data_IF_190831767023
#
_entry.id   IF_190831767023
#
_cell.length_a   1.000
_cell.length_b   1.000
_cell.length_c   1.000
_cell.angle_alpha   90.00
_cell.angle_beta   90.00
_cell.angle_gamma   90.00
#
_symmetry.space_group_name_H-M   'P 1'
#
loop_
_entity.id
_entity.type
_entity.pdbx_description
1 polymer ?
#
# COMPACT_ATOMS: atom_id res chain seq x y z
N UNK A 1 -23.31 0.42 -24.33
CA UNK A 1 -22.40 -1.05 -24.97
C UNK A 1 -21.31 -1.09 -23.78
N UNK A 2 -20.86 -1.76 -22.33
CA UNK A 2 -20.26 -1.99 -21.73
C UNK A 2 -19.60 -3.11 -22.05
N UNK A 3 -18.04 -3.05 -22.26
CA UNK A 3 -17.34 -4.24 -22.39
C UNK A 3 -16.93 -5.00 -20.72
N UNK A 4 -17.64 -5.90 -19.98
CA UNK A 4 -17.15 -6.55 -19.33
C UNK A 4 -15.91 -7.40 -19.21
N UNK A 5 -15.18 -6.62 -18.65
CA UNK A 5 -13.60 -7.37 -18.56
C UNK A 5 -13.96 -8.27 -17.25
N UNK A 6 -14.63 -9.70 -17.36
CA UNK A 6 -14.56 -10.76 -16.27
C UNK A 6 -12.82 -10.80 -16.19
N UNK A 7 -12.34 -10.21 -15.32
CA UNK A 7 -11.19 -10.50 -14.66
C UNK A 7 -11.15 -10.43 -13.48
N UNK A 8 -10.20 -11.02 -12.55
CA UNK A 8 -10.27 -11.49 -11.31
C UNK A 8 -9.81 -10.18 -10.78
N UNK A 9 -11.15 -9.97 -9.76
CA UNK A 9 -10.72 -8.53 -9.52
C UNK A 9 -10.50 -8.95 -7.58
N UNK A 10 -9.11 -8.73 -8.01
CA UNK A 10 -8.29 -8.77 -6.45
C UNK A 10 -8.08 -7.38 -6.05
N UNK A 11 -9.45 -7.60 -4.88
CA UNK A 11 -9.78 -6.65 -3.91
C UNK A 11 -8.65 -5.99 -3.46
N UNK A 12 -7.42 -5.66 -3.88
CA UNK A 12 -6.09 -5.24 -3.07
C UNK A 12 -6.63 -3.55 -2.36
N UNK A 13 -6.49 -3.87 -1.23
CA UNK A 13 -6.55 -2.43 -0.68
C UNK A 13 -4.93 -1.53 -0.72
N UNK A 14 -4.80 -0.45 -0.65
CA UNK A 14 -3.39 0.30 -0.22
C UNK A 14 -3.50 1.06 0.80
N UNK A 15 -2.04 0.65 1.34
CA UNK A 15 -2.09 1.98 2.31
C UNK A 15 -1.12 2.40 2.12
N UNK A 16 -1.45 4.03 2.21
CA UNK A 16 -0.40 5.27 2.32
C UNK A 16 0.34 5.44 2.72
N UNK A 17 1.25 5.64 2.83
CA UNK A 17 2.53 6.69 3.51
C UNK A 17 2.41 7.98 4.01
N UNK A 18 3.13 8.44 4.71
CA UNK A 18 2.35 9.94 5.31
C UNK A 18 3.44 11.06 4.11
N UNK A 19 4.76 10.80 3.48
CA UNK A 19 5.29 11.67 2.45
C UNK A 19 5.07 11.19 1.26
N UNK A 20 4.20 10.44 1.23
CA UNK A 20 3.39 10.51 -0.57
C UNK A 20 2.76 11.52 -0.96
N UNK A 21 3.05 12.06 -1.89
CA UNK A 21 2.61 13.73 -2.26
C UNK A 21 0.81 13.36 -2.57
N UNK A 22 0.35 14.34 -2.64
CA UNK A 22 -1.19 14.60 -2.87
C UNK A 22 -1.94 14.37 -4.12
N UNK A 23 -0.63 14.66 -5.22
CA UNK A 23 -0.47 14.44 -6.32
C UNK A 23 -0.74 12.65 -6.92
N UNK A 24 -0.04 11.87 -5.91
CA UNK A 24 -0.35 10.78 -6.20
C UNK A 24 -1.40 10.24 -5.90
N UNK A 25 -1.87 10.63 -4.64
CA UNK A 25 -3.24 10.12 -3.99
C UNK A 25 -4.60 10.53 -5.27
N UNK A 26 -4.44 11.66 -5.44
CA UNK A 26 -5.36 11.91 -6.46
C UNK A 26 -5.32 10.91 -7.93
N UNK A 27 -3.97 10.51 -8.56
CA UNK A 27 -3.82 9.47 -9.08
C UNK A 27 -4.12 8.33 -9.07
N UNK A 28 -4.13 7.78 -7.29
CA UNK A 28 -4.76 6.63 -7.39
C UNK A 28 -6.25 6.25 -7.18
N UNK A 29 -6.93 7.76 -6.59
CA UNK A 29 -8.07 7.91 -6.72
C UNK A 29 -8.84 8.12 -8.45
N UNK A 30 -8.36 8.83 -8.97
CA UNK A 30 -8.60 8.78 -10.42
C UNK A 30 -8.16 7.46 -11.81
N UNK A 31 -7.63 6.43 -11.22
CA UNK A 31 -7.78 5.19 -11.50
C UNK A 31 -9.13 4.23 -10.73
N UNK A 32 -9.51 4.79 -9.81
CA UNK A 32 -10.43 3.89 -9.27
C UNK A 32 -9.97 3.43 -8.25
N UNK A 33 -8.73 3.18 -7.61
CA UNK A 33 -8.25 2.37 -6.73
C UNK A 33 -8.57 3.16 -4.98
N UNK A 34 -9.19 1.80 -4.38
CA UNK A 34 -9.14 2.33 -3.09
C UNK A 34 -7.63 2.36 -2.02
N UNK A 35 -7.49 2.98 -1.33
CA UNK A 35 -6.63 3.69 -0.77
C UNK A 35 -7.29 4.08 1.05
N UNK A 36 -6.41 3.93 1.95
CA UNK A 36 -6.44 4.75 3.35
C UNK A 36 -4.86 4.88 3.77
N UNK A 37 -4.59 6.37 3.94
CA UNK A 37 -3.73 6.66 4.75
C UNK A 37 -3.54 6.35 6.28
N UNK A 38 -1.97 6.29 6.54
CA UNK A 38 -1.75 6.00 8.12
C UNK A 38 -2.40 6.33 8.71
N UNK A 39 -2.57 8.21 8.28
CA UNK A 39 -3.95 9.15 9.45
C UNK A 39 -4.85 8.72 9.52
N UNK A 40 -5.36 7.84 8.34
CA UNK A 40 -6.86 7.03 8.58
C UNK A 40 -6.45 5.99 9.09
N UNK A 41 -6.07 5.40 9.66
CA UNK A 41 -5.61 4.15 10.26
C UNK A 41 -5.28 4.44 11.98
N UNK A 42 -4.70 5.86 11.77
CA UNK A 42 -4.60 5.93 13.30
C UNK A 42 -2.97 5.44 13.49
N UNK A 43 -2.22 5.37 12.28
CA UNK A 43 -0.89 5.38 12.56
C UNK A 43 0.03 6.20 12.34
N UNK A 44 -0.11 7.33 12.42
CA UNK A 44 0.96 8.54 12.35
C UNK A 44 2.38 8.06 13.34
N UNK A 45 3.34 7.80 12.34
CA UNK A 45 4.83 7.70 13.26
C UNK A 45 4.80 6.66 13.06
N UNK A 46 4.01 5.76 12.73
CA UNK A 46 4.13 4.05 12.70
C UNK A 46 5.57 3.86 12.37
N UNK A 47 6.44 2.93 12.61
CA UNK A 47 7.91 2.19 12.35
C UNK A 47 7.29 1.42 10.73
N UNK A 48 8.42 1.01 10.06
CA UNK A 48 8.34 0.73 8.57
C UNK A 48 7.77 -1.05 9.24
N UNK A 49 8.16 -1.30 10.45
CA UNK A 49 7.97 -2.63 10.83
C UNK A 49 6.31 -3.16 11.03
N UNK A 50 6.15 -1.55 11.66
CA UNK A 50 4.53 -1.80 12.03
C UNK A 50 3.59 -1.72 10.56
N UNK A 51 4.25 -0.96 9.88
CA UNK A 51 3.70 -1.15 8.59
C UNK A 51 3.39 -2.21 8.08
N UNK A 52 4.24 -2.68 7.69
CA UNK A 52 4.86 -3.91 7.58
C UNK A 52 3.84 -4.94 7.69
N UNK A 53 4.00 -5.02 9.10
CA UNK A 53 3.23 -6.04 10.23
C UNK A 53 1.83 -5.71 9.62
N UNK A 54 1.18 -4.41 9.85
CA UNK A 54 -0.36 -4.44 9.11
C UNK A 54 -0.83 -4.73 8.03
N UNK A 55 0.20 -4.44 6.58
CA UNK A 55 0.11 -4.84 5.24
C UNK A 55 -0.19 -6.04 5.06
N UNK A 56 0.44 -7.18 6.10
CA UNK A 56 -0.09 -8.38 5.87
C UNK A 56 -1.05 -9.27 6.68
N UNK A 57 -1.06 -8.21 7.87
CA UNK A 57 -2.56 -9.01 8.66
C UNK A 57 -3.70 -8.52 7.45
N UNK A 58 -3.38 -7.30 7.36
CA UNK A 58 -4.92 -7.02 6.39
C UNK A 58 -4.94 -7.36 4.92
N UNK A 59 -3.81 -8.05 4.38
CA UNK A 59 -3.41 -8.01 3.05
C UNK A 59 -3.68 -6.59 2.20
N UNK A 60 -2.89 -5.86 2.78
CA UNK A 60 -2.61 -4.33 1.97
C UNK A 60 -1.34 -4.32 1.03
N UNK A 61 -1.24 -3.81 0.26
CA UNK A 61 0.01 -2.98 -0.38
C UNK A 61 0.50 -1.68 -0.19
N UNK A 62 1.71 -1.52 0.00
CA UNK A 62 2.22 -0.26 1.01
C UNK A 62 2.31 0.60 -0.14
N UNK A 63 2.04 1.68 -0.04
CA UNK A 63 2.47 2.65 -1.07
C UNK A 63 3.64 4.02 -0.34
N UNK A 64 4.38 3.94 -0.91
CA UNK A 64 5.56 4.93 0.17
C UNK A 64 6.97 4.99 -0.88
N UNK A 65 7.16 6.57 -0.55
CA UNK A 65 8.70 6.83 -1.32
C UNK A 65 9.56 6.49 -0.58
N UNK A 66 10.04 5.70 0.46
CA UNK A 66 10.80 5.30 1.05
C UNK A 66 11.43 4.09 0.86
N UNK A 67 12.88 4.49 0.38
CA UNK A 67 13.37 2.99 -0.43
C UNK A 67 13.55 2.56 0.80
N UNK A 68 13.83 2.59 2.14
CA UNK A 68 14.24 1.68 3.17
C UNK A 68 13.07 0.46 2.93
N UNK A 69 11.53 0.75 2.98
CA UNK A 69 10.70 -0.64 2.10
C UNK A 69 11.23 -1.32 1.27
N UNK A 70 11.80 -0.70 0.50
CA UNK A 70 12.53 -2.02 -0.81
C UNK A 70 13.67 -2.61 0.10
N UNK A 71 14.51 -1.96 0.92
CA UNK A 71 15.89 -2.82 0.91
C UNK A 71 14.95 -3.79 2.13
N UNK A 72 14.27 -3.07 2.82
CA UNK A 72 13.31 -4.70 3.96
C UNK A 72 12.94 -5.51 3.04
N UNK A 73 11.97 -5.13 2.04
CA UNK A 73 11.05 -6.22 0.92
C UNK A 73 12.09 -7.42 0.58
N UNK A 74 13.50 -6.62 0.11
CA UNK A 74 14.70 -7.92 -0.63
C UNK A 74 15.50 -8.33 0.42
N UNK A 75 15.41 -7.74 1.41
CA UNK A 75 16.76 -8.34 2.50
C UNK A 75 16.15 -9.03 3.64
N UNK A 76 14.76 -8.74 3.77
CA UNK A 76 13.82 -9.06 5.12
C UNK A 76 13.72 -10.80 5.38
N UNK A 77 14.53 -11.35 6.36
CA UNK A 77 14.11 -12.50 7.14
C UNK A 77 12.41 -12.19 7.58
N UNK A 78 11.46 -11.10 7.06
CA UNK A 78 9.80 -11.07 7.51
C UNK A 78 9.59 -12.12 6.91
N UNK A 79 9.13 -12.95 7.52
CA UNK A 79 8.27 -14.32 7.41
C UNK A 79 6.98 -13.74 7.13
N UNK A 80 6.12 -13.98 5.73
CA UNK A 80 5.06 -13.63 5.06
C UNK A 80 4.99 -13.04 3.71
N UNK A 81 4.04 -12.84 3.36
CA UNK A 81 3.95 -11.97 1.74
C UNK A 81 3.63 -10.77 1.95
N UNK A 82 3.91 -9.61 1.51
CA UNK A 82 3.32 -8.43 1.36
C UNK A 82 3.96 -7.56 -0.13
N UNK A 83 3.56 -6.22 -0.50
CA UNK A 83 3.36 -5.29 -1.55
C UNK A 83 4.13 -4.30 -1.24
N UNK A 84 5.20 -3.73 -2.10
CA UNK A 84 5.49 -2.64 -2.27
C UNK A 84 5.43 -1.62 -3.36
N UNK A 85 4.76 -0.83 -3.53
CA UNK A 85 4.77 0.12 -4.53
C UNK A 85 5.54 1.68 -4.51
N UNK A 86 6.49 1.69 -4.96
CA UNK A 86 7.41 2.78 -4.90
C UNK A 86 7.59 3.14 -6.41
#
# INVERSE_FOLDING_TARGET
>A
MLAKAEGFALTFKLIVDEDVPSSVLNFLRNAGLAYETLEEYGLIGATNSEIIHLSMKENLIIVTLHEDFVKMYLYSKLGGEFGVLV
#
